data_IF_199244305497
#
_entry.id   IF_199244305497
#
_cell.length_a   1.000
_cell.length_b   1.000
_cell.length_c   1.000
_cell.angle_alpha   90.00
_cell.angle_beta   90.00
_cell.angle_gamma   90.00
#
_symmetry.space_group_name_H-M   'P 1'
#
loop_
_entity.id
_entity.type
_entity.pdbx_description
1 polymer ?
#
# COMPACT_ATOMS: atom_id res chain seq x y z
N UNK A 1 -19.59 29.90 4.22
CA UNK A 1 -19.54 29.26 4.03
C UNK A 1 -18.84 28.07 4.20
N UNK A 2 -19.10 27.75 4.11
CA UNK A 2 -19.48 26.27 4.34
C UNK A 2 -18.64 25.07 3.50
N UNK A 3 -18.65 24.95 2.57
CA UNK A 3 -17.80 23.70 2.29
C UNK A 3 -17.03 22.84 2.44
N UNK A 4 -16.65 22.85 3.61
CA UNK A 4 -15.37 22.28 4.48
C UNK A 4 -16.21 20.69 4.75
N UNK A 5 -17.59 20.66 5.06
CA UNK A 5 -18.33 19.88 5.19
C UNK A 5 -17.81 18.64 4.45
N UNK A 6 -17.14 18.68 3.22
CA UNK A 6 -16.56 17.48 2.36
C UNK A 6 -15.54 17.09 2.66
N UNK A 7 -14.57 17.45 3.57
CA UNK A 7 -13.36 17.50 3.75
C UNK A 7 -12.42 15.85 4.83
N UNK A 8 -12.08 15.21 4.70
CA UNK A 8 -11.29 14.53 5.73
C UNK A 8 -9.80 14.64 5.61
N UNK A 9 -9.62 14.82 6.84
CA UNK A 9 -8.03 14.44 7.57
C UNK A 9 -7.81 13.43 8.31
N UNK A 10 -6.69 12.78 7.90
CA UNK A 10 -6.06 11.61 8.09
C UNK A 10 -4.59 11.82 8.89
N UNK A 11 -4.16 12.01 9.50
CA UNK A 11 -2.93 11.84 10.27
C UNK A 11 -2.58 10.38 10.30
N UNK A 12 -1.04 10.30 9.73
CA UNK A 12 -0.90 8.97 9.50
C UNK A 12 -0.34 8.52 10.69
N UNK A 13 0.01 9.16 11.67
CA UNK A 13 0.59 8.66 13.43
C UNK A 13 -0.58 8.27 14.25
N UNK A 14 -1.87 8.48 13.70
CA UNK A 14 -2.63 8.34 14.62
C UNK A 14 -4.11 7.73 14.19
N UNK A 15 -3.91 6.80 12.83
CA UNK A 15 -4.79 5.98 12.31
C UNK A 15 -4.61 4.80 13.25
N UNK A 16 -5.63 3.44 13.07
CA UNK A 16 -5.77 2.28 13.58
C UNK A 16 -5.46 1.21 12.09
N UNK A 17 -5.00 0.34 12.98
CA UNK A 17 -4.21 -0.64 11.82
C UNK A 17 -4.92 -1.74 12.08
N UNK A 18 -5.83 -2.50 10.82
CA UNK A 18 -6.49 -3.59 10.88
C UNK A 18 -5.66 -4.54 10.05
N UNK A 19 -6.19 -6.02 10.40
CA UNK A 19 -5.13 -6.97 9.46
C UNK A 19 -5.34 -6.50 7.93
N UNK A 20 -4.66 -7.29 7.03
CA UNK A 20 -4.49 -6.44 5.69
C UNK A 20 -4.95 -7.69 4.91
N UNK A 21 -6.28 -7.53 4.38
CA UNK A 21 -6.94 -8.92 3.90
C UNK A 21 -7.55 -8.84 2.63
N UNK A 22 -7.20 -7.84 2.10
CA UNK A 22 -7.25 -7.29 0.47
C UNK A 22 -7.22 -8.41 -0.41
N UNK A 23 -7.02 -9.15 -0.27
CA UNK A 23 -6.57 -10.34 -1.00
C UNK A 23 -7.22 -11.79 -0.67
N UNK A 24 -8.43 -11.43 0.38
CA UNK A 24 -9.00 -12.85 1.09
C UNK A 24 -8.70 -13.02 2.54
N UNK A 25 -7.87 -13.96 2.93
CA UNK A 25 -7.30 -13.70 4.65
C UNK A 25 -6.35 -12.80 4.64
N UNK A 26 -6.59 -12.36 6.04
CA UNK A 26 -5.24 -11.75 6.35
C UNK A 26 -3.77 -12.61 6.26
N UNK A 27 -2.87 -11.62 5.85
CA UNK A 27 -1.57 -11.63 5.32
C UNK A 27 -0.60 -11.54 6.51
N UNK A 28 -0.29 -12.64 7.35
CA UNK A 28 1.08 -12.45 9.03
C UNK A 28 1.54 -11.41 8.66
N UNK A 29 1.70 -10.68 9.58
CA UNK A 29 2.82 -9.34 9.75
C UNK A 29 2.36 -8.07 9.07
N UNK A 30 1.07 -8.12 8.38
CA UNK A 30 0.70 -7.17 7.12
C UNK A 30 -0.73 -6.30 8.24
N UNK A 31 -0.88 -5.08 8.15
CA UNK A 31 -1.83 -4.81 8.66
C UNK A 31 -1.82 -3.22 7.85
N UNK A 32 -3.15 -2.39 7.57
CA UNK A 32 -3.42 -1.53 6.61
C UNK A 32 -4.35 -0.78 7.38
N UNK A 33 -4.69 0.91 6.94
CA UNK A 33 -5.52 1.89 7.35
C UNK A 33 -5.96 2.38 5.87
N UNK A 34 -7.35 2.24 5.45
CA UNK A 34 -7.87 2.65 4.11
C UNK A 34 -8.16 3.99 4.65
N UNK A 35 -7.41 4.90 3.96
CA UNK A 35 -7.65 6.19 3.64
C UNK A 35 -8.51 6.54 2.75
N UNK A 36 -8.46 6.56 1.49
CA UNK A 36 -10.11 6.32 0.65
C UNK A 36 -9.69 5.47 -0.54
N UNK A 37 -9.60 4.04 -0.19
CA UNK A 37 -9.45 2.84 -1.19
C UNK A 37 -10.77 2.21 -1.15
N UNK A 38 -11.41 2.21 -2.58
CA UNK A 38 -12.23 0.63 -2.46
C UNK A 38 -11.91 0.31 -3.38
N UNK A 39 -12.53 -1.22 -3.44
CA UNK A 39 -11.93 -2.74 -4.59
C UNK A 39 -12.82 -2.26 -5.55
N UNK A 40 -13.21 -1.50 -5.90
CA UNK A 40 -13.97 -1.35 -7.66
C UNK A 40 -13.31 -1.11 -8.32
N UNK A 41 -13.77 -1.74 -9.36
CA UNK A 41 -12.29 -1.32 -10.81
C UNK A 41 -10.92 -2.00 -10.31
N UNK A 42 -10.70 -2.82 -9.86
CA UNK A 42 -9.57 -3.57 -9.50
C UNK A 42 -9.18 -2.44 -8.06
N UNK A 43 -9.83 -1.60 -7.69
CA UNK A 43 -8.56 -1.68 -6.42
C UNK A 43 -8.77 -0.21 -7.13
N UNK A 44 -9.17 1.29 -5.71
CA UNK A 44 -8.78 2.05 -6.25
C UNK A 44 -8.39 3.55 -5.48
N UNK A 45 -7.61 3.98 -4.87
CA UNK A 45 -7.83 4.68 -3.74
C UNK A 45 -6.58 4.51 -3.08
N UNK A 46 -6.66 5.62 -1.69
CA UNK A 46 -4.85 5.55 -1.09
C UNK A 46 -5.11 4.40 0.22
N UNK A 47 -4.28 3.73 0.54
CA UNK A 47 -3.89 3.14 2.57
C UNK A 47 -2.35 3.07 2.47
N UNK A 48 -2.69 3.08 3.30
CA UNK A 48 -1.65 3.13 4.55
C UNK A 48 -1.45 1.58 4.47
N UNK A 49 0.26 0.96 4.28
CA UNK A 49 0.44 -0.58 4.36
C UNK A 49 1.32 -0.45 5.53
N UNK A 50 0.84 -1.01 6.49
CA UNK A 50 2.19 -1.31 7.73
C UNK A 50 2.80 -2.68 7.67
N UNK A 51 4.19 -3.56 7.46
CA UNK A 51 4.70 -4.47 7.60
C UNK A 51 5.62 -4.86 8.51
N UNK A 52 5.26 -5.70 9.96
CA UNK A 52 6.21 -6.35 10.70
C UNK A 52 7.41 -6.90 10.43
N UNK A 53 8.69 -6.41 10.81
CA UNK A 53 9.77 -7.18 10.84
C UNK A 53 9.72 -8.86 10.27
N UNK A 54 10.46 -8.81 9.04
CA UNK A 54 9.82 -10.31 8.19
C UNK A 54 8.48 -10.67 7.48
N UNK A 55 7.81 -9.67 7.31
CA UNK A 55 6.35 -9.60 6.87
C UNK A 55 6.74 -9.86 5.37
N UNK A 56 6.14 -10.82 4.21
CA UNK A 56 6.21 -10.97 3.30
C UNK A 56 4.71 -10.69 2.63
N UNK A 57 4.37 -10.38 1.30
CA UNK A 57 3.44 -9.86 0.80
C UNK A 57 3.42 -11.02 -0.19
N UNK A 58 2.04 -11.24 -0.50
CA UNK A 58 1.53 -12.59 -1.94
C UNK A 58 2.05 -11.86 -3.39
N UNK A 59 3.00 -12.80 -4.32
CA UNK A 59 2.72 -12.41 -5.18
C UNK A 59 1.34 -12.07 -5.66
N UNK A 60 1.16 -10.95 -6.52
CA UNK A 60 0.15 -9.97 -7.41
C UNK A 60 0.31 -9.61 -8.55
N UNK A 61 -0.68 -9.82 -9.09
CA UNK A 61 -0.76 -9.07 -10.58
C UNK A 61 -1.32 -7.72 -10.68
N UNK A 62 -0.98 -6.69 -10.82
CA UNK A 62 -1.51 -5.21 -10.93
C UNK A 62 -2.43 -4.73 -12.50
N UNK A 63 -3.72 -5.00 -11.74
CA UNK A 63 -4.38 -4.91 -12.98
C UNK A 63 -4.58 -3.08 -13.46
N UNK A 64 -4.35 -2.32 -12.51
CA UNK A 64 -4.23 -0.88 -12.54
C UNK A 64 -2.36 -0.17 -12.61
N UNK A 65 -2.37 0.82 -12.15
CA UNK A 65 -1.31 1.54 -11.59
C UNK A 65 -1.38 0.77 -10.28
N UNK A 66 -0.35 0.75 -9.77
CA UNK A 66 0.21 0.96 -8.12
C UNK A 66 1.37 1.35 -8.45
N UNK A 67 1.14 2.63 -7.19
CA UNK A 67 2.31 3.72 -6.72
C UNK A 67 2.23 3.20 -5.42
N UNK A 68 3.77 3.41 -4.51
CA UNK A 68 3.71 3.79 -3.24
C UNK A 68 5.24 4.99 -3.12
N UNK A 69 5.00 5.22 -1.67
CA UNK A 69 5.88 5.98 -1.08
C UNK A 69 6.26 5.26 0.52
N UNK A 70 7.80 5.53 0.57
CA UNK A 70 7.78 4.66 1.38
C UNK A 70 8.36 6.00 2.46
N UNK A 71 7.50 5.52 3.51
CA UNK A 71 7.79 6.58 4.47
C UNK A 71 8.67 6.23 5.70
N UNK A 72 8.55 4.97 5.82
CA UNK A 72 9.80 4.25 6.78
C UNK A 72 10.23 2.95 6.62
N UNK A 73 11.40 2.49 6.90
CA UNK A 73 11.88 1.49 6.95
C UNK A 73 12.08 1.46 5.19
N UNK A 74 12.54 -0.54 4.68
CA UNK A 74 12.43 -0.94 3.72
C UNK A 74 11.74 -2.16 3.04
N UNK A 75 11.48 -1.97 1.46
CA UNK A 75 11.15 -3.12 1.09
C UNK A 75 12.36 -4.00 -0.39
N UNK A 76 11.86 -4.77 -0.37
CA UNK A 76 12.90 -5.53 -0.73
C UNK A 76 12.37 -6.79 -2.11
N UNK A 77 12.47 -6.25 -3.21
CA UNK A 77 12.03 -7.39 -4.12
C UNK A 77 12.72 -8.21 -4.91
N UNK A 78 12.04 -9.55 -5.35
CA UNK A 78 12.63 -10.10 -5.65
C UNK A 78 13.98 -10.39 -6.45
N UNK A 79 14.33 -9.28 -7.08
CA UNK A 79 15.28 -9.06 -8.06
C UNK A 79 16.51 -8.34 -7.26
N UNK A 80 16.08 -8.40 -5.79
CA UNK A 80 17.09 -7.28 -5.03
C UNK A 80 16.82 -6.55 -4.66
N UNK A 81 16.13 -5.33 -5.48
CA UNK A 81 15.99 -4.16 -4.87
C UNK A 81 15.54 -3.60 -3.92
N UNK A 82 16.01 -3.00 -3.78
CA UNK A 82 15.52 -2.09 -2.28
C UNK A 82 15.25 -0.99 -2.25
N UNK A 83 14.13 -0.76 -2.38
CA UNK A 83 12.68 0.12 -1.56
C UNK A 83 13.66 1.11 -0.45
N UNK A 84 13.88 2.27 -0.21
CA UNK A 84 13.96 2.93 1.22
C UNK A 84 13.21 4.14 1.31
N UNK A 85 13.27 4.72 2.38
CA UNK A 85 12.21 6.24 2.63
C UNK A 85 12.83 7.08 1.53
N UNK A 86 11.49 7.72 1.42
CA UNK A 86 11.79 8.63 0.36
C UNK A 86 11.53 8.07 -1.05
N UNK A 87 11.39 6.55 -1.52
CA UNK A 87 11.09 6.28 -2.89
C UNK A 87 9.65 6.36 -2.96
N UNK A 88 9.73 7.21 -4.11
CA UNK A 88 8.52 6.33 -5.29
C UNK A 88 8.53 5.46 -6.34
N UNK A 89 7.73 4.98 -6.03
CA UNK A 89 7.95 3.21 -6.94
C UNK A 89 6.50 3.30 -7.65
N UNK A 90 6.66 3.39 -8.77
CA UNK A 90 5.16 2.84 -9.97
C UNK A 90 5.65 1.58 -10.60
N UNK A 91 4.09 1.01 -10.34
CA UNK A 91 4.01 -0.32 -11.09
C UNK A 91 2.84 0.30 -12.22
N UNK A 92 3.32 -0.20 -13.62
CA UNK A 92 2.28 -0.59 -14.12
C UNK A 92 1.48 -1.13 -14.35
N UNK A 93 0.38 -1.12 -15.14
CA UNK A 93 -0.68 -2.14 -15.48
C UNK A 93 0.23 -4.13 -16.20
N UNK A 94 -0.12 -4.60 -15.66
CA UNK A 94 0.80 -6.08 -16.00
C UNK A 94 1.78 -6.34 -15.62
N UNK A 95 1.79 -5.39 -14.65
CA UNK A 95 3.18 -5.82 -13.20
C UNK A 95 3.02 -6.69 -12.51
N UNK A 96 3.97 -8.00 -12.38
CA UNK A 96 3.73 -8.98 -11.26
C UNK A 96 4.75 -8.64 -10.14
N UNK A 97 4.40 -7.99 -8.75
CA UNK A 97 5.77 -8.83 -7.52
C UNK A 97 5.07 -9.27 -6.36
N UNK A 98 5.96 -9.45 -5.74
CA UNK A 98 6.19 -9.75 -4.44
C UNK A 98 6.89 -8.72 -3.81
N UNK A 99 7.01 -8.36 -2.25
CA UNK A 99 8.28 -8.23 -1.34
C UNK A 99 8.24 -8.48 -0.21
N UNK A 100 9.57 -8.42 0.27
CA UNK A 100 9.30 -8.60 2.16
C UNK A 100 9.96 -7.81 2.62
N UNK A 101 9.95 -7.46 3.92
CA UNK A 101 10.74 -6.34 4.75
C UNK A 101 11.42 -7.08 5.69
N UNK A 102 12.74 -7.13 5.91
CA UNK A 102 13.70 -7.43 6.80
C UNK A 102 13.11 -6.60 8.00
N UNK A 103 13.54 -5.39 8.40
CA UNK A 103 12.83 -5.10 9.51
C UNK A 103 11.83 -4.57 9.65
N UNK A 104 10.82 -3.72 8.91
CA UNK A 104 9.62 -3.56 9.10
C UNK A 104 9.56 -2.71 8.09
N UNK A 105 8.19 -2.15 7.72
CA UNK A 105 8.17 -0.54 6.99
C UNK A 105 6.83 -0.37 6.89
N UNK A 106 6.74 0.79 6.38
CA UNK A 106 5.31 2.11 6.46
C UNK A 106 5.43 2.01 5.04
N UNK A 107 4.45 1.99 4.53
CA UNK A 107 4.29 2.49 2.72
C UNK A 107 3.07 3.81 2.99
N UNK A 108 2.57 4.11 2.03
CA UNK A 108 1.51 4.95 1.75
C UNK A 108 1.45 4.35 0.31
N UNK A 109 0.45 3.87 -0.42
CA UNK A 109 -0.06 2.89 -1.40
C UNK A 109 -1.24 3.58 -2.00
N UNK A 110 -1.30 4.09 -3.67
CA UNK A 110 -2.12 4.91 -4.49
C UNK A 110 -1.83 3.80 -5.43
N UNK A 111 -3.56 3.80 -5.41
CA UNK A 111 -4.28 2.47 -6.61
C UNK A 111 -4.78 3.05 -7.37
N UNK A 112 -4.42 3.13 -8.91
CA UNK A 112 -5.37 3.94 -10.00
C UNK A 112 -5.90 2.35 -10.30
N UNK A 113 -7.29 2.68 -10.76
CA UNK A 113 -8.04 1.86 -11.37
C UNK A 113 -7.56 1.95 -12.70
N UNK A 114 -8.23 0.61 -13.65
CA UNK A 114 -7.71 0.20 -14.62
C UNK A 114 -8.16 1.16 -16.00
N UNK A 115 -9.17 2.20 -16.06
CA UNK A 115 -10.14 2.70 -16.83
C UNK A 115 -9.69 4.19 -16.41
N UNK A 116 -8.62 4.70 -16.97
CA UNK A 116 -7.82 5.55 -16.55
C UNK A 116 -8.17 6.72 -18.04
#
# INVERSE_FOLDING_TARGET
>A
MKQTSKRKITNIFDVIFKPFDNYGSPIPGMSWHKISYNKTNGGQGTYLLKMEPGAKSLPHLHTGFEEFLMLEGELIDPDGKIFKIGDFVTFEPGTSHSSHTKDGCLVLVFMRGINE
#
